data_IF_445561799197
#
_entry.id   IF_445561799197
#
_cell.length_a   1.000
_cell.length_b   1.000
_cell.length_c   1.000
_cell.angle_alpha   90.00
_cell.angle_beta   90.00
_cell.angle_gamma   90.00
#
_symmetry.space_group_name_H-M   'P 1'
#
loop_
_entity.id
_entity.type
_entity.pdbx_description
1 polymer ?
#
# COMPACT_ATOMS: atom_id res chain seq x y z
N UNK A 1 -7.41 -1.86 4.60
CA UNK A 1 -9.18 -1.55 4.73
C UNK A 1 -9.88 -2.14 4.30
N UNK A 2 -10.71 -3.59 4.74
CA UNK A 2 -11.61 -3.96 4.22
C UNK A 2 -12.60 -3.81 3.53
N UNK A 3 -12.54 -3.91 1.77
CA UNK A 3 -13.93 -3.67 1.23
C UNK A 3 -15.11 -3.86 1.77
N UNK A 4 -16.00 -3.50 2.19
CA UNK A 4 -17.43 -3.49 2.82
C UNK A 4 -17.73 -4.28 1.15
N UNK A 5 -18.64 -5.19 1.28
CA UNK A 5 -19.18 -5.87 0.21
C UNK A 5 -20.36 -4.70 -0.60
N UNK A 6 -19.58 -4.27 -1.51
CA UNK A 6 -19.96 -3.59 -2.70
C UNK A 6 -21.08 -4.20 -3.92
N UNK A 7 -22.09 -3.82 -3.40
CA UNK A 7 -23.70 -4.86 -4.29
C UNK A 7 -23.60 -3.96 -5.73
N UNK A 8 -23.25 -4.24 -6.46
CA UNK A 8 -23.13 -2.85 -8.16
C UNK A 8 -24.58 -2.83 -8.51
N UNK A 9 -24.88 -1.85 -8.70
CA UNK A 9 -26.41 -1.77 -9.33
C UNK A 9 -26.77 -2.58 -10.85
N UNK A 10 -26.57 -3.13 -11.16
CA UNK A 10 -26.13 -3.93 -12.45
C UNK A 10 -28.12 -3.86 -13.30
N UNK A 11 -29.29 -3.52 -11.95
CA UNK A 11 -30.19 -3.33 -12.84
C UNK A 11 -30.38 -2.28 -13.54
N UNK A 12 -29.69 -1.27 -14.03
CA UNK A 12 -29.93 -0.02 -14.88
C UNK A 12 -28.92 -0.14 -15.74
N UNK A 13 -28.02 -1.18 -15.63
CA UNK A 13 -26.95 -1.04 -17.03
C UNK A 13 -27.42 -1.36 -18.53
N UNK A 14 -27.29 -0.69 -19.23
CA UNK A 14 -27.50 -0.84 -20.70
C UNK A 14 -25.94 -1.48 -21.70
N UNK A 15 -26.95 -2.72 -22.23
CA UNK A 15 -26.04 -3.41 -22.67
C UNK A 15 -25.31 -2.80 -24.04
N UNK A 16 -26.14 -1.54 -24.73
CA UNK A 16 -25.21 -0.77 -26.10
C UNK A 16 -23.85 -0.04 -25.38
N UNK A 17 -23.44 -0.09 -24.10
CA UNK A 17 -22.58 0.37 -23.89
C UNK A 17 -21.64 -0.41 -23.50
N UNK A 18 -21.60 -1.71 -23.83
CA UNK A 18 -20.49 -2.92 -23.49
C UNK A 18 -19.60 -2.61 -24.39
N UNK A 19 -19.54 -2.44 -25.51
CA UNK A 19 -18.47 -2.27 -26.74
C UNK A 19 -17.55 -1.04 -26.04
N UNK A 20 -18.53 -0.14 -25.50
CA UNK A 20 -17.70 1.04 -24.35
C UNK A 20 -17.06 1.00 -23.47
N UNK A 21 -17.41 0.00 -22.48
CA UNK A 21 -16.73 -0.15 -21.28
C UNK A 21 -15.76 -1.58 -21.60
N UNK A 22 -16.01 -2.55 -22.51
CA UNK A 22 -14.66 -3.07 -23.45
C UNK A 22 -13.38 -2.18 -23.56
N UNK A 23 -13.73 -1.12 -24.47
CA UNK A 23 -13.11 -0.37 -24.98
C UNK A 23 -12.02 0.83 -23.36
N UNK A 24 -12.90 1.35 -22.91
CA UNK A 24 -12.31 1.65 -21.65
C UNK A 24 -11.02 0.72 -21.19
N UNK A 25 -11.32 -0.81 -20.80
CA UNK A 25 -11.01 -1.00 -20.42
C UNK A 25 -9.45 -1.58 -20.83
N UNK A 26 -9.65 -1.67 -22.43
CA UNK A 26 -8.28 -2.14 -23.64
C UNK A 26 -7.23 -0.74 -23.34
N UNK A 27 -7.84 0.66 -22.99
CA UNK A 27 -7.38 1.58 -23.28
C UNK A 27 -6.86 2.07 -21.84
N UNK A 28 -7.13 1.59 -20.65
CA UNK A 28 -6.48 1.16 -19.14
C UNK A 28 -5.37 0.45 -19.69
N UNK A 29 -5.52 -0.75 -19.91
CA UNK A 29 -4.14 -1.66 -20.30
C UNK A 29 -2.93 -1.02 -21.04
N UNK A 30 -3.51 -0.45 -22.43
CA UNK A 30 -2.50 -0.22 -23.35
C UNK A 30 -1.94 1.23 -22.35
N UNK A 31 -2.66 1.83 -21.72
CA UNK A 31 -1.64 3.20 -20.84
C UNK A 31 -0.68 2.82 -19.67
N UNK A 32 -1.19 1.46 -19.08
CA UNK A 32 0.00 0.83 -18.18
C UNK A 32 1.18 0.26 -19.28
N UNK A 33 0.52 -0.93 -20.03
CA UNK A 33 2.09 -1.00 -20.97
C UNK A 33 2.60 0.11 -21.43
N UNK A 34 2.46 1.07 -22.07
CA UNK A 34 3.56 2.07 -22.72
C UNK A 34 4.08 2.93 -22.02
N UNK A 35 3.65 2.76 -20.65
CA UNK A 35 4.02 3.62 -18.88
C UNK A 35 4.87 2.53 -18.45
N UNK A 36 5.19 0.92 -18.55
CA UNK A 36 5.74 0.85 -18.17
C UNK A 36 5.11 0.49 -16.72
N UNK A 37 3.86 0.21 -16.33
CA UNK A 37 3.06 0.65 -14.96
C UNK A 37 3.80 1.93 -14.38
N UNK A 38 4.01 2.78 -14.30
CA UNK A 38 4.36 3.92 -14.34
C UNK A 38 3.28 5.04 -14.69
N UNK A 39 2.19 5.09 -15.12
CA UNK A 39 1.50 5.96 -15.73
C UNK A 39 1.40 7.56 -15.47
N UNK A 40 2.58 7.97 -14.25
CA UNK A 40 2.54 9.72 -14.01
C UNK A 40 0.56 9.98 -13.54
N UNK A 41 0.73 11.33 -13.86
CA UNK A 41 -0.62 11.88 -13.91
C UNK A 41 -0.72 13.02 -15.20
N UNK A 42 -2.33 13.37 -15.23
CA UNK A 42 -2.08 14.55 -16.54
C UNK A 42 -2.09 15.60 -15.78
N UNK A 43 -1.76 16.92 -16.58
CA UNK A 43 -1.52 17.97 -16.40
C UNK A 43 -2.74 18.71 -16.15
N UNK A 44 -2.78 20.23 -14.67
CA UNK A 44 -3.86 20.63 -14.65
C UNK A 44 -4.58 20.96 -16.11
N UNK A 45 -3.68 21.77 -17.24
CA UNK A 45 -4.25 22.09 -18.67
C UNK A 45 -5.03 21.24 -19.30
N UNK A 46 -4.05 19.96 -19.12
CA UNK A 46 -4.93 18.79 -20.20
C UNK A 46 -6.55 18.29 -19.12
N UNK A 47 -6.75 18.40 -18.24
CA UNK A 47 -7.71 18.01 -17.10
C UNK A 47 -8.67 19.17 -17.57
N UNK A 48 -8.29 20.51 -17.45
CA UNK A 48 -9.35 21.60 -17.81
C UNK A 48 -9.68 21.13 -19.32
N UNK A 49 -8.56 21.26 -20.65
CA UNK A 49 -8.63 21.21 -21.95
C UNK A 49 -10.13 20.19 -22.25
N UNK A 50 -9.95 19.02 -21.47
CA UNK A 50 -10.81 17.57 -21.72
C UNK A 50 -11.89 17.30 -21.12
N UNK A 51 -11.68 18.07 -19.64
CA UNK A 51 -13.17 18.84 -18.81
C UNK A 51 -14.37 19.47 -19.74
N UNK A 52 -13.40 20.64 -20.64
CA UNK A 52 -14.39 21.68 -21.60
C UNK A 52 -14.30 20.66 -22.67
N UNK A 53 -13.99 19.82 -23.30
CA UNK A 53 -14.05 19.49 -24.57
C UNK A 53 -14.92 18.09 -24.58
N UNK A 54 -15.08 17.40 -23.68
CA UNK A 54 -15.95 16.56 -23.10
C UNK A 54 -17.32 16.51 -22.45
N UNK A 55 -17.46 17.74 -22.01
CA UNK A 55 -18.06 18.30 -20.84
C UNK A 55 -18.38 17.42 -19.70
N UNK A 56 -17.25 17.07 -18.83
CA UNK A 56 -17.14 16.06 -17.39
C UNK A 56 -16.52 17.30 -16.77
N UNK A 57 -16.90 16.94 -15.64
CA UNK A 57 -16.28 17.96 -14.31
C UNK A 57 -14.65 17.59 -14.29
N UNK A 58 -13.84 18.95 -13.71
CA UNK A 58 -12.86 18.24 -13.96
C UNK A 58 -12.30 17.57 -12.11
N UNK A 59 -13.15 17.40 -11.33
CA UNK A 59 -13.00 16.52 -10.27
C UNK A 59 -13.20 15.47 -10.54
N UNK A 60 -14.14 15.40 -11.28
CA UNK A 60 -14.67 13.30 -12.06
C UNK A 60 -13.14 12.80 -12.85
N UNK A 61 -13.00 13.99 -13.51
CA UNK A 61 -11.36 13.50 -14.59
C UNK A 61 -10.27 12.93 -13.60
N UNK A 62 -9.87 13.99 -12.14
CA UNK A 62 -9.08 14.07 -11.48
C UNK A 62 -9.57 12.34 -10.26
N UNK A 63 -10.43 12.17 -10.24
CA UNK A 63 -10.84 11.01 -9.16
C UNK A 63 -10.34 9.33 -10.33
N UNK A 64 -10.68 9.58 -11.16
CA UNK A 64 -10.22 8.61 -12.56
C UNK A 64 -8.97 8.36 -12.45
N UNK A 65 -8.23 9.64 -12.92
CA UNK A 65 -7.17 9.60 -13.15
C UNK A 65 -6.03 9.12 -11.61
N UNK A 66 -6.83 9.33 -10.55
CA UNK A 66 -6.66 9.28 -9.64
C UNK A 66 -6.33 7.83 -9.09
N UNK A 67 -7.82 6.99 -9.44
CA UNK A 67 -7.69 5.91 -9.57
C UNK A 67 -6.51 4.89 -10.49
N UNK A 68 -6.30 5.18 -11.88
CA UNK A 68 -5.32 4.98 -12.45
C UNK A 68 -4.06 4.74 -11.47
N UNK A 69 -3.57 5.84 -10.96
CA UNK A 69 -2.04 6.00 -10.42
C UNK A 69 -2.32 5.09 -9.19
N UNK A 70 -3.19 4.74 -8.12
CA UNK A 70 -2.89 3.44 -7.38
C UNK A 70 -3.97 2.28 -7.29
N UNK A 71 -3.91 1.65 -9.02
CA UNK A 71 -4.67 0.27 -9.37
C UNK A 71 -4.14 -0.70 -8.50
N UNK A 72 -3.07 -0.37 -7.92
CA UNK A 72 -2.49 -1.94 -6.97
C UNK A 72 -3.00 -1.96 -5.33
N UNK A 73 -3.44 -1.07 -5.04
CA UNK A 73 -5.08 -1.16 -3.85
C UNK A 73 -6.22 -1.95 -4.25
N UNK A 74 -6.31 -1.79 -5.62
CA UNK A 74 -7.59 -2.61 -5.78
C UNK A 74 -7.09 -4.49 -5.82
N UNK A 75 -6.01 -4.42 -5.58
CA UNK A 75 -5.49 -6.21 -5.57
C UNK A 75 -6.72 -6.99 -4.47
N UNK A 76 -6.52 -8.08 -4.42
CA UNK A 76 -7.60 -8.56 -3.37
C UNK A 76 -7.05 -8.83 -2.44
N UNK A 77 -7.52 -8.44 -1.40
CA UNK A 77 -7.32 -8.99 0.27
C UNK A 77 -7.14 -10.31 0.55
N UNK A 78 -5.66 -10.48 0.88
CA UNK A 78 -5.84 -11.73 1.24
C UNK A 78 -6.07 -11.93 2.99
N UNK A 79 -7.11 -12.66 3.33
CA UNK A 79 -7.21 -12.68 4.86
C UNK A 79 -6.21 -14.37 5.56
N UNK A 80 -5.35 -13.89 6.13
CA UNK A 80 -4.83 -15.00 6.42
C UNK A 80 -5.74 -15.83 7.33
N UNK A 81 -5.28 -17.27 7.54
CA UNK A 81 -5.99 -18.84 7.65
C UNK A 81 -5.26 -19.58 8.03
N UNK A 82 -5.60 -20.57 8.85
CA UNK A 82 -4.89 -21.59 9.15
C UNK A 82 -3.67 -21.08 10.07
N UNK A 83 -3.79 -20.56 11.13
CA UNK A 83 -2.36 -20.05 12.26
C UNK A 83 -1.89 -21.08 11.89
N UNK A 84 -0.36 -21.32 11.73
CA UNK A 84 0.77 -22.39 12.02
C UNK A 84 1.53 -21.88 12.84
N UNK A 85 2.21 -20.91 13.07
CA UNK A 85 2.92 -20.77 14.08
C UNK A 85 3.76 -19.77 14.24
N UNK A 86 4.56 -18.93 15.35
CA UNK A 86 4.98 -17.29 15.09
C UNK A 86 6.56 -17.93 15.29
N UNK A 87 6.86 -17.37 13.97
CA UNK A 87 8.54 -16.95 13.59
C UNK A 87 9.84 -16.17 14.58
N UNK A 88 10.06 -16.38 15.54
CA UNK A 88 10.98 -14.72 15.78
C UNK A 88 12.26 -14.96 15.19
N UNK A 89 12.21 -13.51 14.82
CA UNK A 89 13.32 -12.86 13.77
C UNK A 89 14.11 -11.94 15.03
N UNK A 90 13.86 -11.42 15.64
CA UNK A 90 14.09 -10.51 16.41
C UNK A 90 15.23 -9.46 15.60
N UNK A 91 14.84 -9.01 15.14
CA UNK A 91 15.86 -7.99 13.71
C UNK A 91 15.32 -6.55 14.63
N UNK A 92 16.22 -5.44 14.24
CA UNK A 92 16.29 -4.33 14.61
C UNK A 92 17.30 -3.50 14.05
N UNK A 93 16.85 -1.87 13.79
CA UNK A 93 17.26 -0.56 12.72
C UNK A 93 17.60 0.23 13.95
N UNK A 94 18.31 1.08 14.15
CA UNK A 94 18.22 2.21 15.36
C UNK A 94 19.09 3.38 14.54
N UNK A 95 18.09 4.20 14.25
CA UNK A 95 18.22 5.44 13.39
C UNK A 95 18.00 6.90 14.31
N UNK A 96 18.55 8.28 14.32
CA UNK A 96 18.21 9.41 14.85
C UNK A 96 17.26 9.04 16.26
N UNK A 97 17.71 8.37 17.20
CA UNK A 97 16.96 7.82 18.65
C UNK A 97 15.64 7.09 18.74
N UNK A 98 14.91 6.68 16.99
CA UNK A 98 13.96 5.87 17.00
C UNK A 98 14.53 4.25 16.82
N UNK A 99 14.26 3.46 17.26
CA UNK A 99 14.06 1.58 17.33
C UNK A 99 12.92 1.25 16.50
N UNK A 100 13.38 0.43 15.47
CA UNK A 100 12.59 -0.09 14.80
C UNK A 100 12.86 -1.61 14.74
N UNK A 101 11.64 -2.39 14.85
CA UNK A 101 12.00 -3.72 14.81
C UNK A 101 11.14 -4.85 14.70
N UNK A 102 11.42 -5.63 14.04
CA UNK A 102 10.50 -6.81 13.68
C UNK A 102 10.63 -7.51 14.64
N UNK A 103 9.96 -8.21 15.53
CA UNK A 103 10.04 -9.43 16.95
C UNK A 103 9.85 -10.74 16.34
N UNK A 104 9.08 -11.01 15.58
CA UNK A 104 8.18 -12.40 15.20
C UNK A 104 7.50 -12.35 13.67
N UNK A 105 7.14 -12.76 13.41
CA UNK A 105 6.40 -13.10 12.15
C UNK A 105 5.35 -14.76 12.27
N UNK A 106 4.18 -14.27 12.22
CA UNK A 106 2.87 -14.86 12.29
C UNK A 106 2.86 -15.62 10.86
N UNK A 107 2.77 -16.90 10.96
CA UNK A 107 2.91 -18.03 9.65
C UNK A 107 1.42 -18.49 9.57
N UNK A 108 0.84 -18.11 8.29
CA UNK A 108 -0.30 -18.94 8.38
C UNK A 108 -0.35 -19.98 7.21
N UNK A 109 -1.58 -20.79 6.75
CA UNK A 109 -1.10 -21.69 5.48
C UNK A 109 -1.33 -21.11 4.42
N UNK A 110 -1.66 -19.57 4.02
CA UNK A 110 -2.24 -18.68 2.99
C UNK A 110 -1.22 -17.36 2.87
N UNK A 111 -0.51 -17.15 3.92
CA UNK A 111 -0.06 -15.94 4.37
C UNK A 111 1.02 -15.73 5.63
N UNK A 112 1.72 -14.86 5.26
CA UNK A 112 2.40 -14.37 6.77
C UNK A 112 2.02 -13.08 7.04
N UNK A 113 2.00 -12.67 8.31
CA UNK A 113 1.82 -11.26 9.06
C UNK A 113 3.02 -11.02 9.57
N UNK A 114 3.44 -9.70 9.12
CA UNK A 114 4.57 -9.18 10.11
C UNK A 114 4.34 -7.81 10.71
N UNK A 115 4.81 -8.01 11.65
CA UNK A 115 4.56 -6.89 13.08
C UNK A 115 5.70 -6.33 13.09
N UNK A 116 5.49 -4.67 12.53
CA UNK A 116 6.42 -3.70 12.69
C UNK A 116 6.44 -2.79 13.61
N UNK A 117 6.88 -2.64 14.83
CA UNK A 117 7.46 -1.67 15.82
C UNK A 117 8.54 -0.60 15.66
N UNK A 118 7.60 0.67 16.29
CA UNK A 118 8.52 2.12 16.17
C UNK A 118 8.49 2.81 17.43
N UNK A 119 9.71 2.41 18.06
CA UNK A 119 9.74 3.01 19.58
C UNK A 119 10.43 4.22 19.26
N UNK A 120 10.04 5.21 20.30
CA UNK A 120 11.17 6.36 20.86
C UNK A 120 10.31 7.13 22.13
N UNK A 121 11.53 7.71 22.55
CA UNK A 121 11.25 8.10 23.88
C UNK A 121 10.22 9.25 23.77
N UNK A 122 9.85 9.38 24.36
CA UNK A 122 8.71 10.33 24.13
C UNK A 122 9.24 11.64 25.38
N UNK A 123 9.39 12.93 24.68
CA UNK A 123 9.85 14.03 25.04
C UNK A 123 8.28 14.66 25.91
N UNK A 124 8.41 15.38 26.71
CA UNK A 124 7.21 15.95 27.48
C UNK A 124 7.25 17.40 26.41
N UNK A 125 8.33 18.25 25.50
CA UNK A 125 8.31 18.85 24.88
C UNK A 125 7.74 18.76 23.23
N UNK A 126 7.51 16.87 22.51
CA UNK A 126 7.41 17.17 21.70
C UNK A 126 5.72 16.67 20.92
N UNK A 127 5.32 17.34 20.33
CA UNK A 127 4.75 17.64 19.24
C UNK A 127 2.81 16.63 19.28
N UNK A 128 2.20 16.97 19.95
CA UNK A 128 1.04 16.14 19.96
C UNK A 128 0.92 14.92 19.06
N UNK A 129 0.74 14.07 19.29
CA UNK A 129 0.61 12.63 17.66
C UNK A 129 -0.49 13.27 16.66
N UNK A 130 -1.41 14.20 16.94
CA UNK A 130 -2.87 14.82 16.17
C UNK A 130 -1.84 16.28 14.70
N UNK A 131 -0.61 16.67 15.46
CA UNK A 131 -0.22 17.50 14.79
C UNK A 131 1.09 16.89 14.17
N UNK A 132 2.00 15.99 14.35
CA UNK A 132 2.88 15.30 13.69
C UNK A 132 2.53 14.49 12.37
N UNK A 133 3.24 15.06 11.39
CA UNK A 133 2.91 14.52 9.55
C UNK A 133 2.79 12.87 9.77
N UNK A 134 1.35 13.23 9.38
CA UNK A 134 1.29 11.08 9.26
C UNK A 134 2.33 10.31 8.72
N UNK A 135 2.85 9.81 8.78
CA UNK A 135 3.89 8.66 8.51
C UNK A 135 3.30 7.40 7.53
N UNK A 136 3.39 6.76 6.84
CA UNK A 136 3.37 5.61 6.54
C UNK A 136 4.44 4.69 5.72
N UNK A 137 4.43 3.25 6.19
CA UNK A 137 5.84 2.47 5.52
C UNK A 137 4.69 1.61 4.68
N UNK A 138 5.74 1.35 4.05
CA UNK A 138 5.72 0.34 2.88
C UNK A 138 6.72 -1.09 3.16
N UNK A 139 6.06 -1.88 3.44
CA UNK A 139 7.15 -3.35 3.49
C UNK A 139 7.06 -4.06 1.83
N UNK A 140 8.59 -3.86 1.37
CA UNK A 140 8.73 -5.01 0.24
C UNK A 140 10.08 -6.36 0.74
N UNK A 141 9.52 -7.02 0.01
CA UNK A 141 10.36 -8.68 0.78
C UNK A 141 11.38 -8.84 -0.71
N UNK A 142 12.84 -8.87 -0.10
CA UNK A 142 13.53 -9.18 -0.97
C UNK A 142 14.41 -10.46 -0.32
N UNK A 143 14.08 -11.49 -1.40
CA UNK A 143 14.11 -12.90 -1.58
C UNK A 143 14.47 -13.43 -2.45
N UNK A 144 14.83 -14.96 -2.90
CA UNK A 144 15.00 -15.89 -4.14
C UNK A 144 13.83 -16.23 -4.87
N UNK A 145 12.56 -16.53 -4.04
CA UNK A 145 12.02 -17.68 -4.02
C UNK A 145 10.38 -16.97 -4.62
N UNK A 146 9.96 -15.75 -4.56
CA UNK A 146 8.88 -15.32 -5.02
C UNK A 146 8.79 -13.82 -5.18
N UNK A 147 7.92 -13.32 -6.21
CA UNK A 147 7.11 -11.80 -5.94
C UNK A 147 6.20 -11.71 -5.02
N UNK A 148 6.62 -11.57 -4.03
CA UNK A 148 5.55 -11.37 -2.68
C UNK A 148 4.77 -9.71 -2.95
N UNK A 149 3.63 -9.87 -2.64
CA UNK A 149 2.49 -8.81 -2.77
C UNK A 149 2.45 -8.93 -0.90
N UNK A 150 3.12 -7.46 -0.47
CA UNK A 150 2.94 -7.08 0.80
C UNK A 150 1.97 -5.37 0.83
N UNK A 151 1.05 -5.97 2.34
CA UNK A 151 -0.28 -4.83 2.49
C UNK A 151 -0.28 -4.53 3.51
N UNK A 152 -0.18 -3.13 3.73
CA UNK A 152 -0.45 -2.55 5.15
C UNK A 152 -1.75 -2.86 5.20
N UNK A 153 -2.22 -3.26 6.97
CA UNK A 153 -3.50 -3.54 6.72
C UNK A 153 -3.87 -2.27 8.14
N UNK A 154 -2.95 -1.35 8.29
CA UNK A 154 -3.09 -0.08 8.94
C UNK A 154 -1.74 0.18 10.36
N UNK A 155 -1.71 0.18 11.45
CA UNK A 155 -0.71 0.86 12.32
C UNK A 155 -1.80 1.79 13.59
N UNK A 156 -1.31 2.06 14.45
CA UNK A 156 -1.49 2.69 15.53
C UNK A 156 -0.74 2.46 17.13
N UNK A 157 -0.77 3.73 17.94
CA UNK A 157 -0.18 4.09 18.75
C UNK A 157 -0.48 4.93 19.83
N UNK A 158 0.64 5.23 21.01
CA UNK A 158 1.02 5.91 21.53
C UNK A 158 2.10 5.91 23.16
N UNK A 159 2.44 7.60 22.96
CA UNK A 159 3.36 7.10 24.09
C UNK A 159 4.46 6.73 23.88
N UNK A 160 5.41 7.03 22.45
CA UNK A 160 6.14 7.12 21.98
C UNK A 160 6.07 5.60 21.09
N UNK A 161 5.63 4.74 21.53
CA UNK A 161 5.00 3.55 20.71
C UNK A 161 3.86 3.84 19.27
N UNK A 162 4.99 2.61 18.42
CA UNK A 162 3.92 2.47 17.00
C UNK A 162 4.32 1.00 16.43
N UNK A 163 2.68 0.43 16.10
CA UNK A 163 2.91 -0.71 15.38
C UNK A 163 2.35 -0.42 14.22
N UNK A 164 2.45 -1.35 12.86
CA UNK A 164 1.95 -1.59 12.03
C UNK A 164 2.18 -2.97 11.67
N UNK A 165 0.98 -3.29 10.80
CA UNK A 165 0.47 -4.55 10.43
C UNK A 165 0.88 -5.01 9.49
N UNK A 166 1.74 -6.17 8.70
CA UNK A 166 1.57 -6.29 7.18
C UNK A 166 1.20 -7.86 6.97
N UNK A 167 0.23 -8.14 5.79
CA UNK A 167 0.00 -9.28 5.52
C UNK A 167 1.11 -9.14 4.05
N UNK A 168 1.91 -10.46 4.54
CA UNK A 168 2.69 -10.81 2.74
C UNK A 168 2.02 -12.11 2.14
N UNK A 169 1.68 -12.07 0.94
CA UNK A 169 1.33 -13.40 0.22
C UNK A 169 2.07 -13.63 -1.30
N UNK A 170 2.65 -14.56 -1.26
CA UNK A 170 2.08 -15.87 -0.95
C UNK A 170 2.88 -15.88 0.61
N UNK A 171 2.75 -17.34 1.74
CA UNK A 171 3.50 -17.11 2.97
C UNK A 171 4.89 -16.90 2.64
N UNK A 172 5.51 -16.27 3.81
CA UNK A 172 7.21 -16.54 3.79
C UNK A 172 7.41 -18.02 4.13
N UNK A 173 8.51 -18.14 3.64
CA UNK A 173 9.08 -19.83 4.11
C UNK A 173 9.57 -19.81 5.45
N UNK A 174 9.28 -20.94 6.23
CA UNK A 174 9.71 -21.37 7.43
C UNK A 174 11.26 -20.59 7.91
N UNK A 175 11.86 -20.47 6.99
CA UNK A 175 13.25 -20.46 7.49
C UNK A 175 13.51 -18.91 6.61
N UNK A 176 13.84 -17.94 7.32
CA UNK A 176 13.46 -16.30 7.03
C UNK A 176 14.62 -15.79 7.07
N UNK A 177 16.12 -16.58 6.99
CA UNK A 177 17.46 -15.99 6.65
C UNK A 177 17.82 -15.63 5.94
N UNK A 178 17.52 -16.14 4.15
CA UNK A 178 17.30 -15.45 3.61
C UNK A 178 16.70 -14.17 2.95
N UNK A 179 15.78 -13.84 3.82
CA UNK A 179 14.96 -13.34 3.73
C UNK A 179 14.90 -11.47 4.11
N UNK A 180 14.84 -10.66 3.63
CA UNK A 180 15.30 -9.34 4.13
C UNK A 180 13.95 -8.51 3.87
N UNK A 181 13.43 -7.78 5.22
CA UNK A 181 12.35 -7.03 5.08
C UNK A 181 12.65 -5.67 4.71
N UNK A 182 12.19 -5.50 3.45
CA UNK A 182 12.64 -3.57 3.14
C UNK A 182 11.49 -2.69 3.97
N UNK A 183 12.28 -1.84 4.84
CA UNK A 183 10.93 -1.10 5.29
C UNK A 183 11.01 0.35 4.51
N UNK A 184 10.27 0.90 3.45
CA UNK A 184 9.84 2.37 2.93
C UNK A 184 9.24 3.24 3.69
N UNK A 185 9.68 4.80 3.98
CA UNK A 185 8.61 5.30 4.48
C UNK A 185 8.35 6.43 3.57
N UNK A 186 7.24 6.89 3.71
CA UNK A 186 6.40 8.11 2.52
C UNK A 186 5.55 8.69 3.66
N UNK A 187 5.55 10.24 3.02
CA UNK A 187 4.72 10.64 3.33
C UNK A 187 3.20 11.13 2.82
N UNK A 188 2.29 10.95 2.98
CA UNK A 188 1.38 11.10 2.62
C UNK A 188 1.10 12.97 2.22
N UNK A 189 0.05 12.96 1.02
CA UNK A 189 -1.05 11.70 0.41
C UNK A 189 -0.21 10.93 -0.88
N UNK A 190 1.15 10.65 -0.99
CA UNK A 190 1.77 10.30 -2.15
C UNK A 190 2.47 9.02 -1.80
N UNK A 191 2.30 8.26 -2.22
CA UNK A 191 2.52 6.71 -1.85
C UNK A 191 3.44 6.65 -2.91
N UNK A 192 4.54 7.26 -3.62
CA UNK A 192 4.97 7.30 -4.79
C UNK A 192 6.27 8.36 -4.29
N UNK A 193 6.58 8.60 -3.34
CA UNK A 193 7.79 9.60 -3.29
C UNK A 193 7.88 9.14 -1.69
N UNK A 194 9.15 8.35 -1.91
CA UNK A 194 9.59 7.77 -0.58
C UNK A 194 10.82 9.27 0.09
N UNK A 195 10.51 9.47 1.53
CA UNK A 195 11.28 10.66 2.11
C UNK A 195 12.95 10.50 2.31
N UNK A 196 13.45 8.82 1.66
CA UNK A 196 15.13 8.84 1.67
C UNK A 196 15.50 7.95 2.75
N UNK A 197 14.09 7.70 3.82
CA UNK A 197 14.22 6.73 4.94
C UNK A 197 13.85 5.59 4.33
N UNK A 198 14.71 4.53 4.11
CA UNK A 198 14.94 2.95 3.50
C UNK A 198 15.90 2.15 4.60
N UNK A 199 15.14 0.92 5.19
CA UNK A 199 16.48 0.14 5.42
C UNK A 199 15.72 -1.01 5.88
N UNK A 200 16.63 -1.73 5.77
CA UNK A 200 16.54 -3.90 6.05
C UNK A 200 16.66 -4.01 7.35
N UNK A 201 15.69 -5.27 7.46
CA UNK A 201 15.92 -6.23 8.80
C UNK A 201 15.64 -7.19 8.42
#
# INVERSE_FOLDING_TARGET
MRRLPFEPPIKHYDQRIEAIDEHICNLINQRKDITNNNPGFPTKKLITTWSEKYNLYEEFLNSVFTSFLNEDMYKPVVEPKGFLKNIPILKSFEKDDVFYSVTFVRQYENASVVHFNIDREDSDDEVPRRIREPILFDLSIEGKEADFNCRNEGGGGSGGHESYTFIVSPALPDDLSEIKLVFKKYKPPFFNKPTGVEFVI
#
